data_IF_011832880640
#
_entry.id   IF_011832880640
#
_cell.length_a   1.000
_cell.length_b   1.000
_cell.length_c   1.000
_cell.angle_alpha   90.00
_cell.angle_beta   90.00
_cell.angle_gamma   90.00
#
_symmetry.space_group_name_H-M   'P 1'
#
loop_
_entity.id
_entity.type
_entity.pdbx_description
1 polymer ?
#
# COMPACT_ATOMS: atom_id res chain seq x y z
N UNK A 1 8.32 -17.85 -3.50
CA UNK A 1 7.87 -16.39 -2.63
C UNK A 1 5.79 -16.51 -2.71
N UNK A 2 5.60 -16.99 -3.72
CA UNK A 2 4.08 -17.18 -3.60
C UNK A 2 3.81 -18.44 -4.11
N UNK A 3 4.61 -19.77 -3.23
CA UNK A 3 4.59 -21.11 -3.08
C UNK A 3 3.64 -21.38 -2.02
N UNK A 4 2.67 -22.50 -2.40
CA UNK A 4 2.05 -23.05 -1.03
C UNK A 4 2.95 -23.48 -0.08
N UNK A 5 3.22 -22.22 0.81
CA UNK A 5 4.58 -22.35 2.01
C UNK A 5 3.61 -23.38 2.88
N UNK A 6 3.61 -24.97 3.20
CA UNK A 6 3.00 -25.73 4.12
C UNK A 6 3.93 -25.80 5.07
N UNK A 7 5.22 -24.38 5.38
CA UNK A 7 5.86 -24.76 6.59
C UNK A 7 5.78 -23.24 7.17
N UNK A 8 5.91 -23.09 8.78
CA UNK A 8 5.36 -22.36 9.75
C UNK A 8 6.37 -21.73 9.84
N UNK A 9 7.66 -21.59 8.95
CA UNK A 9 9.16 -21.21 8.96
C UNK A 9 8.34 -19.63 8.27
N UNK A 10 7.70 -19.42 7.41
CA UNK A 10 7.54 -18.20 6.52
C UNK A 10 8.21 -17.11 7.46
N UNK A 11 7.43 -16.36 8.59
CA UNK A 11 7.97 -15.36 9.19
C UNK A 11 9.68 -15.32 9.60
N UNK A 12 10.42 -16.28 9.19
CA UNK A 12 12.04 -16.01 9.22
C UNK A 12 12.14 -16.53 11.08
N UNK A 13 13.36 -16.64 11.03
CA UNK A 13 13.88 -16.61 12.57
C UNK A 13 13.70 -15.19 13.88
N UNK A 14 13.82 -15.35 14.98
CA UNK A 14 13.68 -14.65 15.42
C UNK A 14 14.70 -13.60 15.65
N UNK A 15 16.02 -14.06 15.50
CA UNK A 15 17.27 -13.40 15.48
C UNK A 15 17.52 -12.40 13.98
N UNK A 16 16.46 -12.60 12.69
CA UNK A 16 16.69 -12.58 11.37
C UNK A 16 16.46 -10.91 11.25
N UNK A 17 17.26 -9.80 10.89
CA UNK A 17 17.07 -8.66 10.78
C UNK A 17 16.06 -8.53 9.99
N UNK A 18 14.94 -7.65 9.80
CA UNK A 18 13.87 -6.57 9.00
C UNK A 18 14.58 -6.34 7.66
N UNK A 19 14.89 -7.43 6.34
CA UNK A 19 14.73 -6.57 5.55
C UNK A 19 13.84 -6.26 4.48
N UNK A 20 13.24 -5.48 3.33
CA UNK A 20 12.29 -4.97 2.67
C UNK A 20 12.36 -3.73 2.33
N UNK A 21 11.08 -3.35 1.75
CA UNK A 21 11.30 -1.82 2.19
C UNK A 21 11.66 -1.06 3.07
N UNK A 22 12.35 0.36 2.86
CA UNK A 22 13.40 1.11 4.09
C UNK A 22 12.19 1.13 5.47
N UNK A 23 12.50 0.63 6.08
CA UNK A 23 11.70 1.38 7.85
C UNK A 23 12.42 1.84 8.70
N UNK A 24 11.69 2.72 8.99
CA UNK A 24 12.36 3.67 10.54
C UNK A 24 11.39 3.55 11.96
N UNK A 25 11.80 3.35 12.82
CA UNK A 25 10.83 4.64 14.08
C UNK A 25 11.39 5.64 13.91
N UNK A 26 10.61 6.13 14.36
CA UNK A 26 10.35 7.85 14.88
C UNK A 26 9.38 8.57 14.09
N UNK A 27 9.38 9.87 14.73
CA UNK A 27 8.19 10.59 13.83
C UNK A 27 8.69 11.33 12.89
N UNK A 28 9.66 10.96 11.88
CA UNK A 28 9.51 11.54 10.67
C UNK A 28 9.96 10.14 9.54
N UNK A 29 9.00 10.59 8.76
CA UNK A 29 8.69 9.86 7.53
C UNK A 29 9.99 9.19 6.85
N UNK A 30 9.61 8.03 6.45
CA UNK A 30 10.75 7.41 5.83
C UNK A 30 10.67 7.21 4.15
N UNK A 31 9.05 6.48 3.25
CA UNK A 31 8.64 6.16 2.41
C UNK A 31 8.17 7.84 2.22
N UNK A 32 8.67 8.35 0.85
CA UNK A 32 8.06 9.35 0.06
C UNK A 32 7.50 9.08 -1.31
N UNK A 33 6.05 9.08 -2.07
CA UNK A 33 5.49 8.95 -3.19
C UNK A 33 5.48 7.07 -2.70
N UNK A 34 5.03 6.61 -4.44
CA UNK A 34 4.93 5.26 -4.18
C UNK A 34 5.88 4.41 -4.77
N UNK A 35 6.65 3.26 -4.02
CA UNK A 35 6.99 2.42 -3.83
C UNK A 35 7.22 1.32 -4.49
N UNK A 36 7.60 0.54 -5.90
CA UNK A 36 6.99 -0.63 -6.13
C UNK A 36 8.13 -2.01 -5.58
N UNK A 37 8.22 -2.84 -5.14
CA UNK A 37 8.83 -4.06 -5.53
C UNK A 37 9.66 -4.09 -6.45
N UNK A 38 10.76 -4.13 -6.32
CA UNK A 38 11.65 -4.44 -7.95
C UNK A 38 11.18 -5.86 -8.82
N UNK A 39 10.79 -7.11 -7.59
CA UNK A 39 10.63 -8.15 -7.82
C UNK A 39 9.13 -8.60 -8.06
N UNK A 40 8.63 -9.04 -9.54
CA UNK A 40 6.79 -9.77 -9.82
C UNK A 40 7.13 -10.77 -9.45
N UNK A 41 5.63 -11.10 -8.56
CA UNK A 41 6.17 -12.07 -7.90
C UNK A 41 5.07 -13.17 -8.48
N UNK A 42 5.28 -13.89 -9.00
CA UNK A 42 4.42 -15.21 -10.51
C UNK A 42 3.67 -16.07 -9.57
N UNK A 43 2.17 -16.20 -9.06
CA UNK A 43 1.07 -16.54 -8.61
C UNK A 43 0.29 -17.72 -9.60
N UNK A 44 -0.25 -18.31 -8.89
CA UNK A 44 -1.39 -19.12 -9.42
C UNK A 44 -2.59 -19.27 -8.72
N UNK A 45 -3.83 -18.93 -8.97
CA UNK A 45 -5.16 -18.54 -8.26
C UNK A 45 -5.08 -20.08 -8.15
N UNK A 46 -6.52 -20.44 -7.18
CA UNK A 46 -7.54 -21.82 -7.00
C UNK A 46 -8.15 -22.17 -8.35
N UNK A 47 -8.58 -21.15 -9.34
CA UNK A 47 -8.85 -21.49 -10.30
C UNK A 47 -7.99 -21.97 -11.91
N UNK A 48 -7.06 -21.91 -11.88
CA UNK A 48 -5.76 -22.25 -12.18
C UNK A 48 -5.37 -21.07 -13.26
N UNK A 49 -5.59 -19.83 -12.69
CA UNK A 49 -4.73 -18.32 -13.58
C UNK A 49 -3.64 -18.31 -12.86
N UNK A 50 -3.11 -17.34 -14.06
CA UNK A 50 -1.86 -17.53 -13.85
C UNK A 50 -1.58 -16.06 -13.57
N UNK A 51 -0.91 -15.40 -12.57
CA UNK A 51 -1.58 -14.09 -12.18
C UNK A 51 0.29 -13.49 -11.72
N UNK A 52 0.36 -12.03 -11.83
CA UNK A 52 1.24 -11.49 -11.40
C UNK A 52 1.47 -10.43 -10.11
N UNK A 53 1.70 -10.75 -9.20
CA UNK A 53 1.81 -10.41 -7.86
C UNK A 53 2.56 -8.95 -7.63
N UNK A 54 2.55 -7.85 -7.38
CA UNK A 54 3.60 -6.59 -7.21
C UNK A 54 2.85 -5.94 -5.71
N UNK A 55 3.83 -5.83 -5.06
CA UNK A 55 4.00 -5.43 -3.88
C UNK A 55 4.76 -3.59 -4.11
N UNK A 56 3.04 -2.64 -3.33
CA UNK A 56 3.05 -1.47 -3.79
C UNK A 56 3.31 -0.89 -1.80
N UNK A 57 4.55 -0.23 -1.62
CA UNK A 57 4.76 0.59 -0.58
C UNK A 57 4.15 2.35 -0.56
N UNK A 58 3.58 2.46 0.05
CA UNK A 58 3.36 4.07 -0.20
C UNK A 58 3.42 4.97 0.93
N UNK A 59 3.74 6.40 1.14
CA UNK A 59 3.20 7.17 1.58
C UNK A 59 2.51 7.25 2.53
N UNK A 60 2.74 7.43 4.26
CA UNK A 60 1.64 7.44 5.32
C UNK A 60 0.84 8.87 4.53
N UNK A 61 -0.65 8.68 4.54
CA UNK A 61 -1.49 9.78 5.03
C UNK A 61 -0.85 10.81 5.83
N UNK A 62 -0.74 11.83 6.80
CA UNK A 62 -0.80 12.61 7.41
C UNK A 62 0.48 12.87 7.90
N UNK A 63 1.91 13.22 7.02
CA UNK A 63 3.53 13.52 7.99
C UNK A 63 2.53 15.28 7.82
N UNK A 64 3.79 15.79 8.90
CA UNK A 64 3.54 16.93 9.21
C UNK A 64 4.11 17.50 8.19
N UNK A 65 5.17 17.24 6.92
CA UNK A 65 5.43 17.85 5.86
C UNK A 65 4.88 17.95 4.55
N UNK A 66 3.95 16.94 4.07
CA UNK A 66 2.83 17.21 3.19
C UNK A 66 1.74 17.75 3.07
N UNK A 67 1.24 18.42 1.86
CA UNK A 67 -0.18 18.91 1.96
C UNK A 67 -1.02 17.62 2.07
N UNK A 68 -2.15 17.99 2.33
CA UNK A 68 -3.40 17.15 2.14
C UNK A 68 -3.60 16.61 0.72
N UNK A 69 -3.18 17.74 -0.15
CA UNK A 69 -3.35 17.37 -1.51
C UNK A 69 -1.98 16.39 -2.10
N UNK A 70 -0.92 16.46 -1.09
CA UNK A 70 0.04 15.30 -1.62
C UNK A 70 -0.68 13.69 -1.41
N UNK A 71 -0.98 13.75 -0.24
CA UNK A 71 -1.40 12.44 0.01
C UNK A 71 -2.66 12.03 -0.31
N UNK A 72 -3.62 13.24 -0.49
CA UNK A 72 -4.90 12.81 -1.41
C UNK A 72 -4.24 12.11 -2.33
N UNK A 73 -2.90 12.51 -3.15
CA UNK A 73 -2.96 12.38 -4.73
C UNK A 73 -2.20 11.05 -4.98
N UNK A 74 -1.24 10.50 -3.34
CA UNK A 74 -0.41 9.28 -3.75
C UNK A 74 -1.31 8.28 -3.14
N UNK A 75 -2.56 8.24 -2.33
CA UNK A 75 -3.82 7.27 -1.74
C UNK A 75 -4.59 7.17 -2.95
N UNK A 76 -5.09 8.10 -3.66
CA UNK A 76 -5.72 7.87 -4.80
C UNK A 76 -5.10 7.16 -6.04
N UNK A 77 -3.81 7.80 -6.66
CA UNK A 77 -2.94 6.75 -7.47
C UNK A 77 -2.63 5.24 -6.48
N UNK A 78 -2.16 4.90 -5.74
CA UNK A 78 -2.11 3.83 -4.90
C UNK A 78 -3.65 2.77 -5.27
N UNK A 79 -4.80 3.85 -4.75
CA UNK A 79 -6.17 2.97 -5.12
C UNK A 79 -6.38 2.85 -6.66
N UNK A 80 -6.53 3.43 -7.32
CA UNK A 80 -6.74 3.15 -8.69
C UNK A 80 -5.26 2.30 -8.83
N UNK A 81 -3.96 2.41 -8.98
CA UNK A 81 -3.05 0.84 -9.19
C UNK A 81 -3.10 -0.45 -8.95
N UNK A 82 -4.17 -0.34 -7.68
CA UNK A 82 -3.90 -2.01 -6.23
C UNK A 82 -5.43 -2.13 -6.89
N UNK A 83 -5.33 -3.60 -7.23
CA UNK A 83 -6.54 -4.67 -7.05
C UNK A 83 -6.99 -4.53 -5.10
N UNK A 84 -6.08 -4.28 -4.53
CA UNK A 84 -6.58 -4.86 -2.75
C UNK A 84 -5.44 -3.65 -2.00
N UNK A 85 -6.10 -2.50 -1.70
CA UNK A 85 -5.75 -1.65 -0.86
C UNK A 85 -6.11 -1.91 0.92
N UNK A 86 -4.28 -1.55 1.07
CA UNK A 86 -4.58 -2.15 2.61
C UNK A 86 -4.36 -0.70 3.34
N UNK A 87 -5.34 -0.16 4.03
CA UNK A 87 -5.56 1.35 4.48
C UNK A 87 -5.06 0.82 6.00
N UNK A 88 -3.62 1.80 5.85
CA UNK A 88 -3.45 1.18 7.99
C UNK A 88 -3.65 2.26 8.74
N UNK A 89 -4.32 2.12 9.65
CA UNK A 89 -4.38 3.60 10.38
C UNK A 89 -4.32 2.69 11.94
N UNK A 90 -4.07 3.98 13.04
CA UNK A 90 -3.81 3.86 14.14
C UNK A 90 -4.89 4.12 15.06
N UNK A 91 -4.68 2.76 16.18
CA UNK A 91 -5.74 3.20 16.68
C UNK A 91 -7.33 2.77 16.55
N UNK A 92 -8.10 3.63 16.13
CA UNK A 92 -9.74 3.34 15.64
C UNK A 92 -9.91 4.27 14.47
N UNK A 93 -10.73 3.80 14.18
CA UNK A 93 -10.98 4.63 13.05
C UNK A 93 -11.84 5.63 13.51
N UNK A 94 -11.75 7.02 13.02
CA UNK A 94 -12.03 8.05 13.26
C UNK A 94 -13.31 8.74 12.11
N UNK A 95 -13.79 9.72 12.30
CA UNK A 95 -14.57 9.77 10.99
C UNK A 95 -13.85 11.39 10.14
N UNK A 96 -12.91 11.56 10.52
CA UNK A 96 -11.64 11.52 9.65
C UNK A 96 -11.03 11.36 8.91
N UNK A 97 -10.65 9.76 9.17
CA UNK A 97 -10.11 9.00 8.40
C UNK A 97 -10.93 8.84 6.95
N UNK A 98 -12.51 9.19 7.49
CA UNK A 98 -13.28 8.40 6.31
C UNK A 98 -13.67 9.67 5.47
N UNK A 99 -14.08 11.05 6.07
CA UNK A 99 -14.03 11.95 5.07
C UNK A 99 -12.99 12.21 4.36
N UNK A 100 -11.63 11.70 4.61
CA UNK A 100 -10.28 11.71 3.56
C UNK A 100 -10.42 10.44 2.50
N UNK A 101 -10.90 9.18 3.62
CA UNK A 101 -11.53 8.27 2.11
C UNK A 101 -12.29 8.79 1.17
N UNK A 102 -13.37 9.76 1.53
CA UNK A 102 -14.68 10.23 0.94
C UNK A 102 -13.42 11.03 -0.53
N UNK A 103 -13.32 11.93 -0.10
CA UNK A 103 -12.50 13.22 -0.78
C UNK A 103 -11.66 12.22 -1.39
N UNK A 104 -11.24 11.10 -1.52
CA UNK A 104 -9.96 10.01 -2.56
C UNK A 104 -10.54 9.84 -3.57
N UNK A 105 -11.99 9.42 -2.95
CA UNK A 105 -12.65 8.32 -3.82
C UNK A 105 -13.67 9.26 -5.27
N UNK A 106 -13.65 10.79 -4.27
CA UNK A 106 -14.35 11.53 -5.73
C UNK A 106 -13.21 11.97 -6.60
N UNK A 107 -11.81 12.10 -5.99
CA UNK A 107 -10.45 12.44 -6.70
C UNK A 107 -10.19 10.77 -8.02
N UNK A 108 -10.47 10.22 -7.10
CA UNK A 108 -10.23 8.62 -8.18
C UNK A 108 -11.57 8.89 -9.22
N UNK A 109 -13.01 8.85 -8.86
CA UNK A 109 -14.14 9.16 -10.02
C UNK A 109 -13.37 10.34 -10.75
N UNK A 110 -13.45 11.29 -10.69
CA UNK A 110 -13.11 12.35 -11.56
C UNK A 110 -12.05 12.05 -12.64
N UNK A 111 -10.73 11.43 -11.73
CA UNK A 111 -9.66 11.20 -12.70
C UNK A 111 -10.00 9.68 -13.71
N UNK A 112 -10.95 9.23 -13.57
CA UNK A 112 -11.84 8.26 -14.77
C UNK A 112 -12.58 9.02 -15.65
N UNK A 113 -13.05 9.67 -14.89
CA UNK A 113 -14.25 10.69 -15.66
C UNK A 113 -13.50 11.27 -17.18
N UNK A 114 -12.10 11.81 -16.65
CA UNK A 114 -11.18 12.37 -17.77
C UNK A 114 -10.64 11.98 -18.58
N UNK A 115 -10.47 10.38 -18.64
CA UNK A 115 -10.04 9.69 -19.56
C UNK A 115 -10.31 8.33 -20.16
N UNK A 116 -11.93 8.72 -20.45
CA UNK A 116 -12.97 8.10 -21.86
C UNK A 116 -13.15 9.23 -22.58
#
# INVERSE_FOLDING_TARGET
>A
YIHKIDDDTWLGSDDEPLSGFSWRGGSERDTTGILMWSKVFPGTLQNGEKVAVILMDTQGAFDSQSTVRDCATVFALSTMLSSVQIYNLSQNIQEDDLQHLQLFTEYGRLALEKSG
#
